data_IF_209595811166
#
_entry.id   IF_209595811166
#
_cell.length_a   1.000
_cell.length_b   1.000
_cell.length_c   1.000
_cell.angle_alpha   90.00
_cell.angle_beta   90.00
_cell.angle_gamma   90.00
#
_symmetry.space_group_name_H-M   'P 1'
#
loop_
_entity.id
_entity.type
_entity.pdbx_description
1 polymer ?
#
# COMPACT_ATOMS: atom_id res chain seq x y z
N UNK A 1 -21.66 8.01 -24.77
CA UNK A 1 -21.94 6.40 -24.91
C UNK A 1 -23.02 6.76 -25.19
N UNK A 2 -24.33 6.09 -26.18
CA UNK A 2 -25.67 6.22 -25.99
C UNK A 2 -26.72 5.70 -25.18
N UNK A 3 -27.16 6.24 -24.75
CA UNK A 3 -27.78 5.58 -23.05
C UNK A 3 -28.42 4.28 -22.91
N UNK A 4 -29.12 3.52 -24.18
CA UNK A 4 -29.16 1.99 -24.50
C UNK A 4 -27.66 0.68 -24.60
N UNK A 5 -26.35 1.72 -25.22
CA UNK A 5 -25.64 0.45 -25.03
C UNK A 5 -24.45 0.67 -24.06
N UNK A 6 -24.42 -1.08 -23.74
CA UNK A 6 -23.05 -1.60 -22.72
C UNK A 6 -22.03 -1.51 -23.75
N UNK A 7 -20.93 -1.02 -23.49
CA UNK A 7 -19.25 -1.46 -23.96
C UNK A 7 -18.85 -2.44 -23.15
N UNK A 8 -18.25 -3.85 -23.42
CA UNK A 8 -17.28 -4.67 -22.95
C UNK A 8 -16.28 -3.87 -23.48
N UNK A 9 -14.76 -4.41 -22.49
CA UNK A 9 -13.53 -3.89 -22.41
C UNK A 9 -12.84 -4.34 -21.58
N UNK A 10 -11.69 -5.31 -22.19
CA UNK A 10 -11.08 -5.59 -21.43
C UNK A 10 -9.88 -4.78 -20.32
N UNK A 11 -9.79 -5.50 -19.23
CA UNK A 11 -9.27 -4.99 -18.26
C UNK A 11 -7.46 -5.30 -18.63
N UNK A 12 -6.86 -5.11 -17.40
CA UNK A 12 -4.97 -5.25 -16.99
C UNK A 12 -4.33 -4.98 -18.49
N UNK A 13 -4.56 -4.58 -19.27
CA UNK A 13 -3.97 -4.14 -20.46
C UNK A 13 -4.25 -2.79 -20.75
N UNK A 14 -2.68 -2.14 -21.75
CA UNK A 14 -2.96 -1.20 -22.13
C UNK A 14 -1.85 -1.17 -23.32
N UNK A 15 -2.24 -0.23 -24.22
CA UNK A 15 -1.04 0.44 -25.46
C UNK A 15 -0.36 1.40 -24.91
N UNK A 16 1.64 0.82 -25.28
CA UNK A 16 2.63 2.79 -24.70
C UNK A 16 2.49 3.18 -26.24
N UNK A 17 3.57 3.93 -25.73
CA UNK A 17 3.80 5.44 -27.35
C UNK A 17 3.90 4.68 -28.23
N UNK A 18 4.24 3.53 -28.54
CA UNK A 18 4.74 2.96 -29.70
C UNK A 18 3.21 1.75 -30.32
N UNK A 19 2.35 2.08 -29.49
CA UNK A 19 0.75 1.14 -29.59
C UNK A 19 1.17 -0.46 -29.35
N UNK A 20 2.25 -0.98 -28.90
CA UNK A 20 2.36 -2.10 -28.43
C UNK A 20 1.48 -2.16 -26.64
N UNK A 21 1.35 -3.65 -26.68
CA UNK A 21 0.64 -3.99 -25.83
C UNK A 21 1.02 -3.99 -24.53
N UNK A 22 0.98 -3.41 -23.30
CA UNK A 22 1.72 -3.97 -22.23
C UNK A 22 0.43 -4.16 -21.02
N UNK A 23 0.84 -4.97 -19.97
CA UNK A 23 0.32 -4.71 -18.89
C UNK A 23 0.52 -3.78 -17.94
N UNK A 24 -0.56 -3.77 -17.03
CA UNK A 24 -0.98 -2.93 -15.91
C UNK A 24 0.09 -3.83 -14.27
N UNK A 25 0.18 -4.49 -14.42
CA UNK A 25 0.96 -5.20 -13.24
C UNK A 25 -0.25 -5.79 -12.22
N UNK A 26 0.36 -5.68 -11.08
CA UNK A 26 -1.34 -6.19 -9.79
C UNK A 26 -2.08 -5.41 -9.74
N UNK A 27 -3.00 -5.84 -9.63
CA UNK A 27 -4.61 -5.64 -10.02
C UNK A 27 -4.81 -4.69 -10.77
N UNK A 28 -4.10 -4.90 -12.68
CA UNK A 28 -4.53 -4.04 -13.35
C UNK A 28 -5.73 -3.47 -14.37
N UNK A 29 -6.71 -4.69 -13.78
CA UNK A 29 -8.16 -4.61 -13.70
C UNK A 29 -9.27 -4.01 -13.40
N UNK A 30 -8.89 -3.72 -11.55
CA UNK A 30 -9.39 -3.08 -10.99
C UNK A 30 -8.88 -1.22 -11.39
N UNK A 31 -7.49 -1.29 -11.73
CA UNK A 31 -7.45 0.23 -12.47
C UNK A 31 -7.24 0.91 -13.65
N UNK A 32 -7.65 -0.28 -14.40
CA UNK A 32 -8.08 -0.40 -15.82
C UNK A 32 -9.66 0.70 -15.63
N UNK A 33 -10.21 -0.30 -14.87
CA UNK A 33 -11.79 0.64 -14.53
C UNK A 33 -11.86 1.54 -13.78
N UNK A 34 -10.92 2.47 -12.77
CA UNK A 34 -10.70 3.34 -12.28
C UNK A 34 -10.07 4.53 -13.44
N UNK A 35 -9.35 4.18 -13.94
CA UNK A 35 -8.96 5.22 -15.24
C UNK A 35 -10.03 5.42 -16.14
N UNK A 36 -10.49 4.45 -16.68
CA UNK A 36 -11.65 4.68 -17.46
C UNK A 36 -12.94 5.48 -16.99
N UNK A 37 -12.84 5.34 -15.73
CA UNK A 37 -14.02 5.99 -14.96
C UNK A 37 -13.43 7.65 -15.12
N UNK A 38 -12.10 7.79 -14.35
CA UNK A 38 -11.90 8.96 -15.06
C UNK A 38 -11.89 9.44 -16.25
N UNK A 39 -11.05 9.01 -17.09
CA UNK A 39 -11.36 9.67 -18.32
C UNK A 39 -12.70 9.57 -19.14
N UNK A 40 -13.76 8.98 -18.42
CA UNK A 40 -15.65 9.51 -18.73
C UNK A 40 -16.13 10.54 -17.93
N UNK A 41 -15.43 10.82 -16.89
CA UNK A 41 -15.97 11.35 -15.69
C UNK A 41 -17.38 10.66 -15.32
N UNK A 42 -17.27 9.12 -15.40
CA UNK A 42 -18.37 8.27 -14.34
C UNK A 42 -18.84 8.86 -12.99
N UNK A 43 -20.18 8.48 -13.27
CA UNK A 43 -20.54 8.90 -11.58
C UNK A 43 -19.86 8.09 -11.05
N UNK A 44 -20.13 7.15 -11.03
CA UNK A 44 -19.66 5.55 -9.97
C UNK A 44 -18.51 5.28 -10.88
N UNK A 45 -17.51 3.88 -9.94
CA UNK A 45 -16.55 3.10 -10.33
C UNK A 45 -17.17 1.75 -9.09
N UNK A 46 -18.10 1.11 -9.72
CA UNK A 46 -17.88 -0.45 -8.99
C UNK A 46 -16.78 -1.38 -9.18
N UNK A 47 -16.36 -1.72 -7.91
CA UNK A 47 -15.38 -2.87 -7.94
C UNK A 47 -16.08 -4.18 -7.68
N UNK A 48 -16.51 -5.24 -8.50
CA UNK A 48 -17.31 -5.97 -8.43
C UNK A 48 -16.34 -7.56 -7.84
N UNK A 49 -16.07 -8.29 -6.57
CA UNK A 49 -15.11 -9.07 -6.18
C UNK A 49 -15.87 -10.02 -5.77
N UNK A 50 -15.24 -11.18 -4.79
CA UNK A 50 -15.49 -12.18 -4.05
C UNK A 50 -16.07 -11.69 -2.35
N UNK A 51 -15.78 -10.53 -1.83
CA UNK A 51 -16.36 -9.98 -0.58
C UNK A 51 -17.52 -8.99 -0.44
N UNK A 52 -18.21 -8.69 0.31
CA UNK A 52 -18.77 -7.73 0.52
C UNK A 52 -18.51 -6.65 0.40
N UNK A 53 -17.47 -6.10 0.60
CA UNK A 53 -17.02 -4.92 0.57
C UNK A 53 -15.93 -5.00 1.74
N UNK A 54 -15.29 -3.72 2.02
CA UNK A 54 -14.62 -3.50 3.05
C UNK A 54 -14.30 -3.92 4.51
N UNK A 55 -13.74 -4.83 5.14
CA UNK A 55 -14.21 -4.84 6.66
C UNK A 55 -13.72 -4.52 7.59
N UNK A 56 -13.66 -3.99 8.87
CA UNK A 56 -12.75 -3.44 9.73
C UNK A 56 -11.60 -4.65 10.21
N UNK A 57 -11.19 -5.82 10.17
CA UNK A 57 -10.40 -6.30 9.39
C UNK A 57 -10.33 -8.17 9.11
N UNK A 58 -9.56 -8.42 8.62
CA UNK A 58 -9.74 -9.97 7.95
C UNK A 58 -11.02 -11.06 8.53
N UNK A 59 -11.74 -10.98 8.21
CA UNK A 59 -12.87 -11.61 8.77
C UNK A 59 -12.51 -13.57 8.85
N UNK A 60 -11.44 -13.77 8.02
CA UNK A 60 -11.01 -15.12 7.96
C UNK A 60 -10.09 -15.25 9.17
N UNK A 61 -9.56 -14.25 10.33
CA UNK A 61 -9.06 -14.39 11.64
C UNK A 61 -10.11 -13.65 12.42
N UNK A 62 -10.71 -12.98 12.33
CA UNK A 62 -11.78 -12.02 13.16
C UNK A 62 -13.39 -12.45 12.76
N UNK A 63 -13.82 -13.29 13.87
CA UNK A 63 -15.12 -13.71 13.09
C UNK A 63 -16.14 -12.94 13.30
N UNK A 64 -16.02 -11.27 14.69
CA UNK A 64 -16.60 -10.68 15.34
C UNK A 64 -16.52 -9.16 13.89
N UNK A 65 -15.33 -9.08 12.64
CA UNK A 65 -15.48 -8.43 11.53
C UNK A 65 -16.34 -7.76 11.16
N UNK A 66 -16.61 -6.31 11.18
CA UNK A 66 -18.03 -5.53 10.43
C UNK A 66 -17.77 -4.98 9.35
N UNK A 67 -18.35 -5.32 8.34
CA UNK A 67 -18.32 -4.66 6.65
C UNK A 67 -18.61 -3.14 7.20
N UNK A 68 -17.48 -2.29 6.75
CA UNK A 68 -17.77 -1.00 6.92
C UNK A 68 -18.60 -0.44 5.78
N UNK A 69 -19.40 0.31 5.72
CA UNK A 69 -20.35 1.31 4.95
C UNK A 69 -19.76 1.92 4.15
N UNK A 70 -18.62 2.74 4.52
CA UNK A 70 -18.30 3.72 3.94
C UNK A 70 -17.04 4.34 4.29
N UNK A 71 -15.97 4.97 3.84
CA UNK A 71 -14.58 5.41 4.50
C UNK A 71 -14.25 6.28 3.22
N UNK A 72 -13.25 7.31 3.71
CA UNK A 72 -12.36 8.25 2.38
C UNK A 72 -11.69 7.61 1.81
N UNK A 73 -11.22 8.22 0.56
CA UNK A 73 -10.02 7.60 -0.06
C UNK A 73 -8.50 7.38 0.65
N UNK A 74 -8.92 8.38 1.68
CA UNK A 74 -7.40 8.01 2.33
C UNK A 74 -7.30 7.15 3.13
N UNK A 75 -8.51 6.40 3.62
CA UNK A 75 -7.91 5.86 4.85
C UNK A 75 -8.41 3.88 4.15
N UNK A 76 -8.76 4.50 2.52
CA UNK A 76 -9.00 3.12 1.97
C UNK A 76 -6.80 2.46 1.01
N UNK A 77 -6.56 4.04 0.83
CA UNK A 77 -5.02 3.85 0.94
C UNK A 77 -4.43 3.68 1.85
N UNK A 78 -4.95 3.68 2.91
CA UNK A 78 -3.55 3.79 3.62
C UNK A 78 -3.85 1.96 4.49
N UNK A 79 -5.13 1.69 4.92
CA UNK A 79 -5.63 0.49 4.77
C UNK A 79 -5.17 -0.63 3.69
N UNK A 80 -5.25 -0.33 2.60
CA UNK A 80 -4.59 -1.35 1.48
C UNK A 80 -3.30 -1.25 1.14
N UNK A 81 -2.47 -0.26 1.18
CA UNK A 81 -0.80 0.45 1.71
C UNK A 81 -0.29 -1.18 2.65
N UNK A 82 -1.41 -0.91 4.16
CA UNK A 82 -0.44 -2.07 5.36
C UNK A 82 -1.67 -3.20 5.31
N UNK A 83 -2.17 -3.90 3.94
CA UNK A 83 -2.18 -5.25 3.55
C UNK A 83 -3.85 -5.55 4.02
N UNK A 84 -4.33 -4.48 4.00
CA UNK A 84 -5.74 -5.28 3.12
C UNK A 84 -6.41 -4.78 1.60
N UNK A 85 -5.89 -6.62 1.38
CA UNK A 85 -5.85 -6.39 0.18
C UNK A 85 -7.24 -6.20 -0.30
N UNK A 86 -8.34 -5.61 -0.39
CA UNK A 86 -9.37 -5.05 -1.13
C UNK A 86 -9.13 -4.18 -2.35
N UNK A 87 -8.31 -3.43 -2.16
CA UNK A 87 -7.76 -2.66 -3.70
C UNK A 87 -6.69 -2.15 -3.52
N UNK A 88 -6.22 -1.76 -4.64
CA UNK A 88 -4.88 -1.21 -4.83
C UNK A 88 -4.72 0.11 -4.92
N UNK A 89 -3.66 0.93 -3.88
CA UNK A 89 -3.13 2.45 -4.43
C UNK A 89 -3.33 2.88 -5.28
N UNK A 90 -2.80 2.10 -6.11
CA UNK A 90 -2.72 2.66 -7.87
C UNK A 90 -4.49 2.74 -8.56
N UNK A 91 -5.62 1.87 -8.08
CA UNK A 91 -6.61 2.11 -8.53
C UNK A 91 -7.83 3.30 -7.56
N UNK A 92 -7.06 3.61 -6.27
CA UNK A 92 -7.19 4.67 -5.63
C UNK A 92 -7.28 5.95 -5.90
N UNK A 93 -5.89 5.78 -6.69
CA UNK A 93 -5.35 7.30 -7.03
C UNK A 93 -6.36 8.04 -8.30
N UNK A 94 -6.97 7.79 -9.49
CA UNK A 94 -7.82 8.22 -10.36
C UNK A 94 -8.34 8.53 -9.94
N UNK A 95 -9.37 7.73 -9.17
CA UNK A 95 -11.13 7.94 -8.92
C UNK A 95 -11.07 9.01 -7.79
N UNK A 96 -9.94 9.07 -6.92
CA UNK A 96 -9.89 10.22 -6.00
C UNK A 96 -9.14 11.43 -6.30
N UNK A 97 -8.67 11.30 -7.49
CA UNK A 97 -8.23 12.92 -8.18
C UNK A 97 -9.54 13.72 -8.80
N UNK A 98 -10.57 12.80 -9.06
CA UNK A 98 -11.68 12.99 -9.63
C UNK A 98 -13.02 13.13 -9.06
N UNK A 99 -12.85 12.81 -7.43
CA UNK A 99 -13.60 12.60 -6.70
C UNK A 99 -14.66 11.81 -7.30
N UNK A 100 -14.54 10.55 -7.91
CA UNK A 100 -15.34 9.86 -8.39
C UNK A 100 -15.67 8.38 -7.39
N UNK A 101 -17.13 8.47 -6.84
CA UNK A 101 -17.35 7.44 -5.66
C UNK A 101 -16.90 5.95 -6.24
N UNK A 102 -16.41 5.12 -5.46
CA UNK A 102 -15.89 3.93 -5.64
C UNK A 102 -16.91 2.83 -4.57
N UNK A 103 -17.32 2.15 -5.65
CA UNK A 103 -18.31 1.11 -4.45
C UNK A 103 -17.58 -0.49 -4.94
N UNK A 104 -17.34 -0.77 -3.44
CA UNK A 104 -17.13 -2.54 -3.43
C UNK A 104 -18.34 -3.10 -3.48
N UNK A 105 -18.08 -4.68 -4.55
CA UNK A 105 -19.30 -5.29 -4.22
C UNK A 105 -18.94 -6.72 -4.51
N UNK A 106 -20.17 -7.80 -3.96
CA UNK A 106 -19.76 -9.06 -4.34
C UNK A 106 -20.84 -9.71 -5.33
N UNK A 107 -19.90 -10.32 -6.13
CA UNK A 107 -20.42 -10.77 -7.05
C UNK A 107 -21.32 -12.23 -6.82
N UNK A 108 -20.87 -12.65 -5.84
CA UNK A 108 -22.11 -13.85 -5.41
C UNK A 108 -22.93 -13.55 -4.01
N UNK A 109 -22.66 -12.51 -4.08
CA UNK A 109 -23.35 -11.67 -3.07
C UNK A 109 -24.29 -10.23 -3.55
N UNK A 110 -24.65 -10.13 -4.66
CA UNK A 110 -25.15 -8.93 -5.07
C UNK A 110 -26.36 -7.84 -4.54
N UNK A 111 -26.63 -8.73 -3.18
CA UNK A 111 -27.46 -8.25 -2.39
C UNK A 111 -27.23 -7.14 -1.41
N UNK A 112 -26.03 -7.53 -1.23
CA UNK A 112 -24.81 -6.65 0.00
C UNK A 112 -24.72 -5.70 -0.36
N UNK A 113 -25.17 -4.45 0.62
CA UNK A 113 -25.05 -2.96 0.42
C UNK A 113 -23.58 -2.75 -0.05
N UNK A 114 -22.34 -3.06 0.35
CA UNK A 114 -21.33 -3.02 -0.72
C UNK A 114 -20.24 -2.03 0.87
N UNK A 115 -19.87 -1.32 0.42
CA UNK A 115 -18.75 -0.31 1.25
C UNK A 115 -18.47 0.77 -0.04
N UNK A 116 -18.68 1.86 0.01
CA UNK A 116 -18.33 3.22 -0.11
C UNK A 116 -17.10 3.95 0.17
N UNK A 117 -16.18 3.90 -1.16
CA UNK A 117 -15.08 4.64 -0.57
C UNK A 117 -15.32 5.76 -1.80
N UNK A 118 -15.56 6.90 -0.90
CA UNK A 118 -15.82 8.60 -1.37
C UNK A 118 -14.95 9.82 -0.83
N UNK A 119 -15.70 10.72 -0.84
CA UNK A 119 -14.90 12.12 -0.03
C UNK A 119 -15.56 12.37 1.04
N UNK A 120 -16.50 12.02 1.41
CA UNK A 120 -17.44 11.88 2.73
C UNK A 120 -17.22 10.33 3.19
N UNK A 121 -16.65 9.95 4.37
CA UNK A 121 -17.01 9.43 5.07
C UNK A 121 -18.52 9.34 6.24
N UNK A 122 -19.03 8.05 6.30
CA UNK A 122 -20.71 8.42 7.15
C UNK A 122 -19.65 8.79 8.41
N UNK A 123 -20.36 9.81 9.51
CA UNK A 123 -19.49 10.14 10.74
C UNK A 123 -19.74 9.31 12.00
N UNK A 124 -18.93 7.78 11.59
CA UNK A 124 -19.62 6.91 12.85
C UNK A 124 -18.76 7.23 14.19
N UNK A 125 -18.16 8.53 14.00
CA UNK A 125 -16.98 9.02 15.26
C UNK A 125 -16.16 8.28 15.74
N UNK A 126 -15.84 7.31 15.10
CA UNK A 126 -15.10 5.99 15.43
C UNK A 126 -13.23 6.36 15.19
N UNK A 127 -12.25 6.40 16.02
CA UNK A 127 -11.28 6.77 15.11
C UNK A 127 -9.78 6.01 15.03
N UNK A 128 -10.89 4.77 14.81
CA UNK A 128 -10.26 3.67 14.57
C UNK A 128 -10.96 2.73 13.64
N UNK A 129 -11.34 2.96 12.10
CA UNK A 129 -11.91 2.58 10.87
C UNK A 129 -11.66 1.31 10.76
N UNK A 130 -10.71 0.52 10.79
CA UNK A 130 -9.96 -1.00 10.61
C UNK A 130 -8.72 -1.03 10.74
N UNK A 131 -8.43 -1.91 10.88
CA UNK A 131 -6.68 -2.45 11.17
C UNK A 131 -6.27 -3.53 10.27
N UNK A 132 -5.32 -3.32 9.96
CA UNK A 132 -4.90 -4.57 8.34
C UNK A 132 -3.54 -4.72 9.11
N UNK A 133 -3.02 -6.15 8.53
CA UNK A 133 -1.60 -6.67 8.89
C UNK A 133 -0.91 -6.47 7.62
N UNK A 134 0.48 -5.83 7.41
CA UNK A 134 1.66 -6.67 6.40
C UNK A 134 2.44 -7.41 7.00
N UNK A 135 2.84 -8.92 6.91
CA UNK A 135 2.86 -10.04 7.22
C UNK A 135 4.19 -10.13 6.14
N UNK A 136 5.15 -11.09 6.36
CA UNK A 136 6.28 -11.12 5.67
C UNK A 136 7.39 -9.95 5.72
N UNK A 137 7.65 -9.26 6.43
CA UNK A 137 8.30 -8.29 6.49
C UNK A 137 9.51 -8.32 7.92
N UNK A 138 10.88 -7.64 7.19
CA UNK A 138 11.87 -8.31 8.30
C UNK A 138 12.52 -6.79 8.97
N UNK A 139 13.06 -6.34 10.02
CA UNK A 139 12.82 -5.20 10.57
C UNK A 139 14.67 -5.16 10.93
N UNK A 140 15.02 -4.16 10.01
CA UNK A 140 16.60 -3.92 10.56
C UNK A 140 16.97 -2.90 11.67
N UNK A 141 17.59 -2.99 12.46
CA UNK A 141 17.74 -1.54 13.44
C UNK A 141 19.33 -0.98 13.33
N UNK A 142 19.69 -0.19 13.09
CA UNK A 142 20.94 -0.29 12.95
C UNK A 142 21.61 1.29 14.29
N UNK A 143 21.92 0.85 15.28
CA UNK A 143 22.03 1.02 16.91
C UNK A 143 23.66 1.56 16.89
N UNK A 144 24.13 2.40 17.68
CA UNK A 144 25.35 2.27 18.56
C UNK A 144 25.44 4.07 18.92
N UNK A 145 26.66 4.06 19.77
CA UNK A 145 27.18 5.32 19.81
C UNK A 145 27.46 6.30 18.52
N UNK A 146 28.24 5.42 17.77
CA UNK A 146 28.30 6.54 16.23
C UNK A 146 27.14 7.22 15.68
N UNK A 147 25.99 6.89 16.17
CA UNK A 147 24.64 7.38 15.19
C UNK A 147 24.24 8.86 16.22
N UNK A 148 25.13 8.83 17.11
CA UNK A 148 24.26 10.74 18.10
C UNK A 148 25.16 11.27 18.04
N UNK A 149 24.74 12.58 17.02
CA UNK A 149 25.32 13.58 16.15
C UNK A 149 25.92 13.82 15.16
N UNK A 150 26.15 12.34 14.42
CA UNK A 150 26.88 12.19 13.07
C UNK A 150 25.32 12.16 12.13
N UNK A 151 25.85 13.26 11.07
CA UNK A 151 25.07 13.82 10.29
C UNK A 151 24.90 12.94 9.37
N UNK A 152 24.01 12.46 8.61
CA UNK A 152 24.24 12.01 7.18
C UNK A 152 23.74 10.50 7.59
N UNK A 153 23.83 9.79 8.69
CA UNK A 153 23.38 8.22 8.86
C UNK A 153 22.37 7.78 8.02
N UNK A 154 21.19 7.96 8.72
CA UNK A 154 20.01 8.20 8.35
C UNK A 154 20.15 8.15 6.43
N UNK A 155 20.69 9.19 5.93
CA UNK A 155 20.93 9.02 3.83
C UNK A 155 21.71 8.40 3.58
N UNK A 156 22.71 7.39 4.55
CA UNK A 156 23.54 6.09 3.87
C UNK A 156 22.42 4.98 4.28
N UNK A 157 21.51 5.18 4.98
CA UNK A 157 21.00 3.95 5.26
C UNK A 157 19.67 3.88 3.98
N UNK A 158 19.40 4.94 3.70
CA UNK A 158 18.37 5.23 2.77
C UNK A 158 19.04 4.82 1.01
N UNK A 159 20.40 5.30 1.10
CA UNK A 159 20.88 4.99 0.07
C UNK A 159 21.70 3.91 -0.35
N UNK A 160 22.07 2.73 0.63
CA UNK A 160 22.64 1.80 0.44
C UNK A 160 21.33 0.74 -0.12
N UNK A 161 20.17 0.94 0.75
CA UNK A 161 18.58 0.23 0.04
C UNK A 161 18.40 0.82 -1.60
N UNK A 162 18.82 2.27 -1.79
CA UNK A 162 18.35 2.29 -2.90
C UNK A 162 18.65 1.53 -3.93
N UNK A 163 20.55 2.10 -3.72
CA UNK A 163 21.55 1.40 -4.85
C UNK A 163 21.29 -0.21 -4.50
N UNK A 164 20.79 -0.94 -3.78
CA UNK A 164 20.31 -2.20 -3.46
C UNK A 164 19.10 -2.21 -4.34
N UNK A 165 18.54 -1.60 -4.55
CA UNK A 165 16.73 -1.59 -5.57
C UNK A 165 16.02 -2.12 -4.51
N UNK A 166 15.83 -1.98 -2.77
CA UNK A 166 15.09 -2.16 -1.84
C UNK A 166 13.98 -1.07 -1.53
N UNK A 167 12.82 -1.49 -1.95
CA UNK A 167 12.14 -0.55 -0.84
C UNK A 167 12.06 -0.95 0.45
N UNK A 168 12.09 0.18 1.61
CA UNK A 168 11.65 0.39 2.74
C UNK A 168 10.06 0.69 3.00
N UNK A 169 9.30 0.12 3.76
CA UNK A 169 7.64 0.04 4.44
C UNK A 169 7.57 0.90 5.06
N UNK A 170 8.45 0.79 6.22
CA UNK A 170 8.64 1.26 7.56
C UNK A 170 9.56 1.90 7.50
N UNK A 171 9.47 3.23 8.28
CA UNK A 171 10.76 4.01 9.08
C UNK A 171 10.46 4.49 10.38
N UNK A 172 11.43 4.19 11.61
CA UNK A 172 11.16 4.71 12.63
C UNK A 172 12.74 5.28 13.47
N UNK A 173 12.60 6.13 13.71
CA UNK A 173 13.93 6.68 14.42
C UNK A 173 13.86 6.80 15.81
N UNK A 174 14.88 6.38 17.06
CA UNK A 174 14.94 6.63 18.16
C UNK A 174 14.87 8.22 19.10
N UNK A 175 14.14 8.91 19.59
CA UNK A 175 13.94 10.03 19.65
C UNK A 175 15.73 10.72 20.73
N UNK A 176 16.21 9.54 20.79
CA UNK A 176 17.79 9.40 21.35
C UNK A 176 18.57 9.80 20.43
N UNK A 177 18.41 9.90 19.40
CA UNK A 177 18.39 9.80 17.82
C UNK A 177 19.62 8.23 17.97
N UNK A 178 19.62 7.25 18.77
CA UNK A 178 20.79 5.91 18.82
C UNK A 178 20.24 5.04 17.84
N UNK A 179 19.24 5.14 17.30
CA UNK A 179 18.87 4.29 16.38
C UNK A 179 17.88 4.66 15.05
N UNK A 180 18.19 4.00 14.39
CA UNK A 180 17.23 3.79 13.39
C UNK A 180 17.29 2.38 12.66
N UNK A 181 15.28 2.12 12.53
CA UNK A 181 14.98 0.81 12.64
C UNK A 181 13.68 1.30 11.33
N UNK A 182 13.70 0.30 10.53
CA UNK A 182 13.14 0.59 8.85
C UNK A 182 12.71 -0.97 8.62
N UNK A 183 11.87 -1.21 7.75
CA UNK A 183 11.33 -2.77 7.12
C UNK A 183 11.59 -2.63 5.96
N UNK A 184 12.02 -3.87 5.54
CA UNK A 184 11.71 -4.27 3.64
C UNK A 184 11.00 -5.55 3.89
N UNK A 185 11.03 -5.93 2.68
CA UNK A 185 9.97 -7.19 2.39
C UNK A 185 11.07 -8.20 2.91
N UNK A 186 10.42 -9.42 3.26
CA UNK A 186 11.26 -10.61 4.10
C UNK A 186 12.28 -11.02 2.86
N UNK A 187 11.39 -11.18 1.67
CA UNK A 187 12.29 -11.71 0.59
C UNK A 187 13.44 -11.03 0.26
N UNK A 188 13.81 -9.63 0.95
CA UNK A 188 15.00 -8.72 0.52
C UNK A 188 15.80 -8.89 1.45
N UNK A 189 15.19 -9.58 2.79
CA UNK A 189 16.56 -9.76 3.93
C UNK A 189 17.70 -9.97 3.61
N UNK A 190 18.00 -11.05 3.31
CA UNK A 190 19.57 -11.27 3.05
C UNK A 190 20.06 -10.14 1.63
N UNK A 191 19.74 -9.44 1.08
CA UNK A 191 20.18 -8.68 0.18
C UNK A 191 20.55 -6.86 1.05
N UNK A 192 19.25 -6.61 1.78
CA UNK A 192 19.31 -5.52 3.01
C UNK A 192 20.66 -5.76 3.99
N UNK A 193 20.54 -6.84 4.14
CA UNK A 193 21.85 -7.19 5.24
C UNK A 193 23.15 -7.25 4.59
N UNK A 194 23.33 -7.65 3.74
CA UNK A 194 24.19 -7.58 2.93
C UNK A 194 25.05 -6.14 2.45
N UNK A 195 23.58 -5.25 1.94
CA UNK A 195 24.08 -4.01 2.04
C UNK A 195 24.31 -3.05 3.00
N UNK A 196 23.48 -3.23 3.46
CA UNK A 196 24.37 -3.14 4.92
C UNK A 196 25.23 -2.99 5.78
N UNK A 197 25.63 -4.00 5.57
CA UNK A 197 26.85 -4.54 6.05
C UNK A 197 27.89 -4.01 5.25
N UNK A 198 27.88 -4.16 3.97
CA UNK A 198 29.12 -3.42 3.33
C UNK A 198 29.14 -1.71 3.50
N UNK A 199 27.83 -1.27 3.70
CA UNK A 199 27.61 0.31 3.45
C UNK A 199 28.25 0.73 4.86
N UNK A 200 28.29 -0.06 6.11
CA UNK A 200 28.74 0.55 7.67
C UNK A 200 30.24 -0.79 8.29
N UNK A 201 30.61 -1.17 6.69
CA UNK A 201 31.90 -2.07 7.26
C UNK A 201 32.80 -1.35 8.64
N UNK A 202 33.07 -0.07 8.12
CA UNK A 202 34.16 0.57 8.71
C UNK A 202 33.50 1.16 10.39
N UNK A 203 32.36 1.24 10.63
CA UNK A 203 31.27 1.61 11.77
C UNK A 203 31.47 0.39 12.65
N UNK A 204 30.66 -0.78 12.07
CA UNK A 204 30.74 -2.06 12.43
C UNK A 204 31.92 -2.51 13.27
N UNK A 205 33.41 -2.26 12.33
CA UNK A 205 34.80 -3.12 13.02
C UNK A 205 35.55 -2.37 14.17
N UNK A 206 35.03 -1.04 13.96
CA UNK A 206 35.57 0.11 14.94
C UNK A 206 34.66 -0.01 15.89
N UNK A 207 33.66 -0.66 15.90
CA UNK A 207 32.50 -0.47 17.27
C UNK A 207 31.51 0.75 17.32
N UNK A 208 31.75 1.27 16.19
CA UNK A 208 30.53 2.72 16.29
C UNK A 208 29.42 2.53 15.82
N UNK A 209 29.06 1.59 15.36
CA UNK A 209 28.05 0.75 15.28
C UNK A 209 27.73 -0.28 15.95
N UNK A 210 26.58 -1.31 16.42
CA UNK A 210 26.06 -2.38 17.23
C UNK A 210 26.36 -3.59 16.13
N UNK A 211 26.40 -5.02 16.21
CA UNK A 211 25.87 -5.48 15.18
C UNK A 211 24.39 -5.78 14.44
N UNK A 212 24.49 -5.55 13.24
CA UNK A 212 23.27 -5.15 12.86
C UNK A 212 21.80 -6.42 13.05
N UNK A 213 20.92 -5.70 14.09
CA UNK A 213 19.29 -6.53 14.17
C UNK A 213 18.77 -6.85 13.70
N UNK A 214 17.81 -8.03 12.76
CA UNK A 214 17.06 -8.18 11.95
C UNK A 214 16.24 -9.10 12.55
#
# INVERSE_FOLDING_TARGET
IPADHMILMAGFTAGNEKGELVVLGRNGSDYSAAVLAACLRADCCEIWTDVDGVYTCDPRQVPDARLLKSMSYQEAMELSYFGAKVLHPRTITPIAQFQIPCLIKNTGNPQAPGTLIGASSDDDNLPVKGISNLNNMAMFSVSGPGMKGMIGMAARVFAAMSRAGISVVLITQSSSEYSISFCVPQSDCARARRAMQDEFYLELKEGLLEPLAV
#
